data_IF_973175039202
#
_entry.id   IF_973175039202
#
_cell.length_a   1.000
_cell.length_b   1.000
_cell.length_c   1.000
_cell.angle_alpha   90.00
_cell.angle_beta   90.00
_cell.angle_gamma   90.00
#
_symmetry.space_group_name_H-M   'P 1'
#
loop_
_entity.id
_entity.type
_entity.pdbx_description
1 polymer ?
#
# COMPACT_ATOMS: atom_id res chain seq x y z
N UNK A 1 -2.59 25.89 36.95
CA UNK A 1 -2.11 24.63 36.45
C UNK A 1 -3.59 23.94 35.96
N UNK A 2 -4.78 23.91 36.56
CA UNK A 2 -6.04 23.21 35.65
C UNK A 2 -6.29 24.34 34.34
N UNK A 3 -6.17 25.61 34.36
CA UNK A 3 -6.56 26.56 33.07
C UNK A 3 -5.25 26.76 32.52
N UNK A 4 -4.33 26.23 32.51
CA UNK A 4 -3.22 25.99 31.32
C UNK A 4 -3.41 25.08 30.52
N UNK A 5 -3.72 24.41 31.33
CA UNK A 5 -4.54 22.82 30.51
C UNK A 5 -5.71 22.50 29.87
N UNK A 6 -6.25 23.87 29.66
CA UNK A 6 -7.89 24.02 29.25
C UNK A 6 -7.60 23.72 27.00
N UNK A 7 -6.56 24.77 27.00
CA UNK A 7 -6.18 24.75 25.58
C UNK A 7 -6.14 23.33 24.99
N UNK A 8 -5.36 22.78 25.30
CA UNK A 8 -4.77 21.03 25.05
C UNK A 8 -5.65 19.91 25.08
N UNK A 9 -6.74 20.18 26.09
CA UNK A 9 -7.99 19.63 26.35
C UNK A 9 -9.05 20.15 24.92
N UNK A 10 -9.23 21.45 24.90
CA UNK A 10 -10.46 21.92 23.75
C UNK A 10 -9.75 21.48 22.61
N UNK A 11 -8.24 21.34 21.78
CA UNK A 11 -7.51 21.04 20.55
C UNK A 11 -7.99 19.54 20.85
N UNK A 12 -7.67 18.62 21.58
CA UNK A 12 -8.17 17.04 21.75
C UNK A 12 -9.27 16.73 21.26
N UNK A 13 -10.38 17.76 22.22
CA UNK A 13 -11.87 17.62 22.15
C UNK A 13 -12.39 17.63 20.63
N UNK A 14 -11.57 18.68 19.76
CA UNK A 14 -11.79 18.91 18.48
C UNK A 14 -11.10 17.68 17.56
N UNK A 15 -10.13 17.29 18.07
CA UNK A 15 -9.45 16.27 17.51
C UNK A 15 -10.48 14.52 17.31
N UNK A 16 -11.06 14.85 18.87
CA UNK A 16 -11.83 13.44 18.66
C UNK A 16 -13.62 13.70 18.32
N UNK A 17 -13.70 14.32 18.29
CA UNK A 17 -15.07 14.89 17.12
C UNK A 17 -14.79 14.88 15.67
N UNK A 18 -13.85 15.45 15.23
CA UNK A 18 -13.22 14.53 13.68
C UNK A 18 -13.42 13.16 13.69
N UNK A 19 -12.84 12.71 14.79
CA UNK A 19 -12.41 11.28 14.32
C UNK A 19 -13.85 10.25 14.29
N UNK A 20 -14.75 10.94 15.28
CA UNK A 20 -16.16 10.26 15.65
C UNK A 20 -16.64 11.04 14.52
N UNK A 21 -16.74 11.69 13.70
CA UNK A 21 -17.44 12.05 12.61
C UNK A 21 -16.97 11.20 11.42
N UNK A 22 -15.84 10.93 11.33
CA UNK A 22 -15.33 9.43 10.18
C UNK A 22 -16.13 8.62 10.48
N UNK A 23 -15.77 8.04 12.10
CA UNK A 23 -16.17 6.64 12.64
C UNK A 23 -17.58 6.21 11.69
N UNK A 24 -18.47 7.92 11.99
CA UNK A 24 -19.80 7.43 11.83
C UNK A 24 -20.22 7.47 10.59
N UNK A 25 -19.25 7.59 9.74
CA UNK A 25 -19.80 7.44 7.97
C UNK A 25 -19.88 5.57 7.80
N UNK A 26 -20.71 5.53 6.97
CA UNK A 26 -21.37 3.90 6.40
C UNK A 26 -20.11 3.43 6.22
N UNK A 27 -19.23 2.08 6.54
CA UNK A 27 -18.02 1.23 6.08
C UNK A 27 -18.74 0.93 4.89
N UNK A 28 -17.95 0.28 3.67
CA UNK A 28 -18.01 -0.51 2.72
C UNK A 28 -17.93 -1.88 3.27
N UNK A 29 -18.99 -2.66 2.81
CA UNK A 29 -18.99 -4.08 3.16
C UNK A 29 -18.12 -4.83 2.39
N UNK A 30 -16.82 -4.14 1.63
CA UNK A 30 -15.64 -4.63 0.89
C UNK A 30 -14.41 -4.53 1.95
N UNK A 31 -14.64 -2.84 2.81
CA UNK A 31 -13.62 -2.75 4.10
C UNK A 31 -12.76 -4.32 4.46
N UNK A 32 -14.11 -5.07 5.19
CA UNK A 32 -13.45 -6.16 6.39
C UNK A 32 -12.79 -7.47 5.09
N UNK A 33 -12.89 -7.31 3.84
CA UNK A 33 -12.59 -8.64 3.01
C UNK A 33 -10.25 -8.31 2.73
N UNK A 34 -10.25 -9.75 2.52
CA UNK A 34 -9.44 -9.84 2.01
C UNK A 34 -9.11 -9.09 0.29
N UNK A 35 -7.75 -8.97 -0.02
CA UNK A 35 -7.46 -8.41 -1.32
C UNK A 35 -6.48 -9.54 -1.96
N UNK A 36 -6.81 -9.49 -3.12
CA UNK A 36 -5.19 -10.03 -4.25
C UNK A 36 -5.18 -8.88 -4.60
N UNK A 37 -3.46 -9.08 -4.83
CA UNK A 37 -2.44 -7.80 -5.39
C UNK A 37 -1.93 -8.12 -6.10
N UNK A 38 -2.52 -7.47 -7.51
CA UNK A 38 -2.09 -7.92 -9.36
C UNK A 38 -0.64 -7.01 -9.39
N UNK A 39 0.67 -7.01 -9.67
CA UNK A 39 1.29 -5.96 -9.78
C UNK A 39 1.82 -6.39 -11.28
N UNK A 40 2.03 -5.23 -12.37
CA UNK A 40 2.20 -5.80 -13.60
C UNK A 40 2.86 -4.88 -14.56
N UNK A 41 4.29 -4.91 -14.56
CA UNK A 41 5.00 -4.12 -15.24
C UNK A 41 4.25 -3.59 -16.83
N UNK A 42 4.24 -2.19 -16.59
CA UNK A 42 3.96 -1.10 -17.86
C UNK A 42 5.11 -0.80 -18.68
N UNK A 43 4.68 0.59 -19.06
CA UNK A 43 5.97 0.89 -19.87
C UNK A 43 7.38 0.89 -19.50
N UNK A 44 8.45 0.87 -19.94
CA UNK A 44 9.55 0.73 -18.93
C UNK A 44 10.57 -0.22 -19.35
N UNK A 45 9.63 -1.63 -19.82
CA UNK A 45 11.18 -2.28 -20.76
C UNK A 45 11.52 -2.97 -19.01
N UNK A 46 12.83 -3.46 -18.86
CA UNK A 46 13.20 -3.90 -17.95
C UNK A 46 12.85 -3.05 -16.42
N UNK A 47 12.99 -2.26 -16.76
CA UNK A 47 12.57 -0.75 -15.40
C UNK A 47 12.09 -1.13 -14.85
N UNK A 48 10.87 -1.63 -15.63
CA UNK A 48 9.05 -1.53 -15.15
C UNK A 48 9.47 -2.65 -14.33
N UNK A 49 10.04 -4.06 -15.28
CA UNK A 49 9.83 -5.08 -14.48
C UNK A 49 11.03 -5.09 -12.98
N UNK A 50 11.46 -4.17 -13.03
CA UNK A 50 12.27 -4.06 -11.51
C UNK A 50 11.25 -3.42 -10.44
N UNK A 51 11.04 -2.20 -10.95
CA UNK A 51 9.98 -1.39 -10.46
C UNK A 51 8.50 -2.08 -9.58
N UNK A 52 8.39 -3.47 -10.49
CA UNK A 52 7.03 -4.60 -10.04
C UNK A 52 7.58 -4.95 -9.09
N UNK A 53 8.77 -5.45 -8.82
CA UNK A 53 9.82 -6.29 -7.77
C UNK A 53 9.93 -5.42 -6.65
N UNK A 54 9.96 -4.03 -6.85
CA UNK A 54 10.33 -3.09 -5.57
C UNK A 54 8.47 -3.17 -4.88
N UNK A 55 8.08 -2.06 -5.54
CA UNK A 55 6.28 -2.56 -5.41
C UNK A 55 5.98 -4.05 -4.19
N UNK A 56 6.43 -5.18 -5.18
CA UNK A 56 6.10 -6.49 -4.57
C UNK A 56 6.52 -6.01 -2.76
N UNK A 57 8.07 -6.02 -2.53
CA UNK A 57 8.80 -5.76 -1.56
C UNK A 57 8.10 -5.41 -0.42
N UNK A 58 7.77 -4.05 -1.26
CA UNK A 58 7.00 -2.75 -0.19
C UNK A 58 5.81 -3.76 0.07
N UNK A 59 4.78 -3.82 -0.26
CA UNK A 59 3.51 -4.45 -0.34
C UNK A 59 3.84 -5.43 0.49
N UNK A 60 4.65 -6.65 0.69
CA UNK A 60 5.50 -7.78 1.52
C UNK A 60 5.45 -7.16 3.04
N UNK A 61 6.57 -5.54 3.17
CA UNK A 61 6.63 -5.67 4.33
C UNK A 61 5.43 -5.12 5.09
N UNK A 62 5.01 -4.15 4.04
CA UNK A 62 3.95 -3.69 4.68
C UNK A 62 3.04 -4.40 5.12
N UNK A 63 2.40 -5.64 4.31
CA UNK A 63 1.48 -6.68 5.09
C UNK A 63 2.20 -7.23 6.23
N UNK A 64 3.16 -7.34 6.86
CA UNK A 64 4.30 -7.89 7.78
C UNK A 64 3.84 -6.85 9.44
N UNK A 65 4.29 -5.63 8.21
CA UNK A 65 4.03 -4.70 9.88
C UNK A 65 2.29 -4.29 9.91
N UNK A 66 1.78 -5.17 9.35
CA UNK A 66 0.33 -5.13 9.86
C UNK A 66 -0.28 -6.48 10.31
N UNK A 67 0.64 -7.60 10.44
CA UNK A 67 0.61 -8.59 10.65
C UNK A 67 -0.61 -9.20 10.13
N UNK A 68 -0.52 -9.20 8.62
CA UNK A 68 -1.46 -9.81 7.70
C UNK A 68 -0.28 -10.60 7.00
N UNK A 69 -1.46 -12.03 6.62
CA UNK A 69 -0.84 -12.76 5.71
C UNK A 69 -0.56 -12.40 4.47
N UNK A 70 0.61 -12.75 3.90
CA UNK A 70 0.64 -12.24 2.31
C UNK A 70 1.29 -13.93 1.44
N UNK A 71 0.69 -14.01 0.78
CA UNK A 71 0.79 -15.22 0.07
C UNK A 71 0.99 -14.68 -1.36
N UNK A 72 2.35 -14.99 -1.95
CA UNK A 72 2.16 -15.52 -3.79
C UNK A 72 2.03 -16.36 -4.21
N UNK A 73 1.14 -16.13 -5.13
CA UNK A 73 -0.26 -17.26 -5.85
C UNK A 73 0.26 -17.28 -6.98
N UNK A 74 1.02 -16.35 -8.09
CA UNK A 74 1.59 -16.69 -9.20
C UNK A 74 2.80 -15.47 -9.03
N UNK A 75 3.74 -15.84 -9.91
CA UNK A 75 5.00 -15.00 -10.25
C UNK A 75 5.33 -15.23 -11.93
N UNK A 76 5.88 -14.41 -12.91
CA UNK A 76 6.40 -14.11 -13.79
C UNK A 76 7.52 -12.84 -14.01
N UNK A 77 8.65 -14.08 -14.21
CA UNK A 77 9.99 -13.17 -14.27
C UNK A 77 9.83 -11.80 -14.85
N UNK A 78 10.74 -11.38 -14.90
CA UNK A 78 11.39 -10.01 -15.46
C UNK A 78 12.84 -10.33 -16.23
N UNK A 79 13.49 -10.05 -17.95
CA UNK A 79 14.35 -10.86 -18.41
C UNK A 79 15.73 -10.08 -17.91
N UNK A 80 15.46 -8.73 -17.29
CA UNK A 80 16.99 -8.09 -16.12
C UNK A 80 16.39 -8.33 -14.75
N UNK A 81 15.38 -9.53 -14.34
CA UNK A 81 14.92 -9.18 -13.13
C UNK A 81 13.63 -8.22 -12.51
N UNK A 82 13.22 -8.62 -11.25
CA UNK A 82 11.86 -8.25 -10.72
C UNK A 82 11.13 -9.22 -11.71
N UNK A 83 9.69 -8.53 -11.78
CA UNK A 83 8.22 -9.24 -12.34
C UNK A 83 8.17 -8.57 -13.35
N UNK A 84 7.33 -9.61 -14.86
CA UNK A 84 6.25 -8.90 -15.91
C UNK A 84 5.05 -8.87 -15.00
N UNK A 85 4.92 -10.01 -14.58
CA UNK A 85 3.57 -9.81 -13.50
C UNK A 85 3.80 -10.60 -12.08
N UNK A 86 3.16 -10.40 -11.27
CA UNK A 86 3.17 -11.06 -9.62
C UNK A 86 1.91 -10.81 -8.85
N UNK A 87 1.21 -11.88 -8.49
CA UNK A 87 -0.10 -12.10 -8.17
C UNK A 87 -0.03 -12.77 -6.74
N UNK A 88 -0.25 -11.72 -5.84
CA UNK A 88 -0.45 -11.91 -4.17
C UNK A 88 -1.61 -11.93 -3.60
N UNK A 89 -2.07 -12.98 -2.63
CA UNK A 89 -3.61 -13.07 -1.94
C UNK A 89 -2.67 -12.61 -0.35
N UNK A 90 -3.72 -11.54 0.07
CA UNK A 90 -2.85 -10.61 1.13
C UNK A 90 -4.45 -10.89 1.99
N UNK A 91 -4.29 -11.44 3.32
CA UNK A 91 -5.45 -12.14 4.39
C UNK A 91 -5.28 -11.14 5.76
N UNK A 92 -6.44 -11.04 6.20
CA UNK A 92 -6.19 -10.07 7.78
C UNK A 92 -7.45 -8.77 7.70
N UNK A 93 -7.36 -8.62 8.82
CA UNK A 93 -8.85 -7.72 9.07
C UNK A 93 -8.06 -6.54 8.38
N UNK A 94 -9.57 -5.97 7.33
CA UNK A 94 -9.35 -4.16 7.06
C UNK A 94 -8.07 -4.48 6.05
N UNK A 95 -7.97 -5.62 5.17
CA UNK A 95 -6.60 -5.55 4.31
C UNK A 95 -7.21 -4.26 3.06
N UNK A 96 -8.50 -4.61 2.44
CA UNK A 96 -9.07 -3.87 1.25
C UNK A 96 -9.46 -2.64 1.59
N UNK A 97 -9.77 -2.08 2.63
CA UNK A 97 -9.76 -0.40 3.28
C UNK A 97 -8.74 -0.38 2.87
N UNK A 98 -7.45 -0.55 3.33
CA UNK A 98 -6.33 0.07 3.21
C UNK A 98 -5.54 0.00 1.82
N UNK A 99 -6.20 -1.36 1.18
CA UNK A 99 -5.34 -1.77 0.16
C UNK A 99 -5.99 -0.93 -1.08
N UNK A 100 -7.17 -0.51 -1.14
CA UNK A 100 -8.73 -0.21 -2.52
C UNK A 100 -8.00 1.08 -3.14
N UNK A 101 -7.31 2.00 -2.51
CA UNK A 101 -6.50 3.68 -3.45
C UNK A 101 -5.22 3.11 -3.90
N UNK A 102 -4.46 1.75 -4.26
CA UNK A 102 -3.45 1.23 -4.63
C UNK A 102 -3.49 1.33 -5.95
N UNK A 103 -5.02 0.98 -6.66
CA UNK A 103 -5.75 -0.27 -7.56
C UNK A 103 -5.23 1.81 -8.76
N UNK A 104 -3.89 1.60 -9.63
CA UNK A 104 -3.81 2.33 -10.46
C UNK A 104 -2.44 2.47 -11.27
N UNK A 105 -1.92 3.19 -11.62
CA UNK A 105 -0.66 3.60 -12.57
C UNK A 105 0.05 3.88 -11.75
N UNK A 106 1.45 3.54 -10.91
CA UNK A 106 2.55 4.12 -10.45
C UNK A 106 3.51 4.22 -11.29
N UNK A 107 4.07 5.65 -10.54
CA UNK A 107 5.08 6.06 -11.97
C UNK A 107 6.48 6.24 -11.15
N UNK A 108 7.28 5.58 -11.72
CA UNK A 108 8.85 6.06 -11.32
C UNK A 108 9.17 6.56 -11.97
N UNK A 109 10.40 6.73 -11.12
CA UNK A 109 11.85 8.07 -12.42
C UNK A 109 13.19 7.90 -11.58
N UNK A 110 14.04 7.50 -11.95
CA UNK A 110 15.32 7.39 -11.32
C UNK A 110 16.10 6.81 -12.45
N UNK A 111 17.94 7.03 -12.29
CA UNK A 111 18.69 6.63 -12.80
C UNK A 111 18.95 5.27 -12.87
N UNK A 112 18.43 4.43 -14.02
CA UNK A 112 18.17 2.97 -14.14
C UNK A 112 19.66 2.48 -13.72
N UNK A 113 19.56 1.27 -13.15
CA UNK A 113 20.43 0.19 -12.90
C UNK A 113 21.34 -0.09 -14.30
N UNK A 114 20.61 -0.09 -15.40
CA UNK A 114 20.93 -0.65 -16.96
C UNK A 114 21.03 0.53 -17.37
N UNK A 115 21.51 1.44 -17.25
CA UNK A 115 22.27 2.61 -18.48
C UNK A 115 23.42 2.67 -17.56
N UNK A 116 24.40 2.81 -18.17
CA UNK A 116 26.11 3.42 -18.07
C UNK A 116 25.90 4.63 -18.20
N UNK A 117 25.37 5.32 -18.41
CA UNK A 117 25.44 6.89 -18.78
C UNK A 117 23.75 7.39 -18.34
N UNK A 118 24.60 8.04 -16.98
CA UNK A 118 23.24 8.74 -16.08
C UNK A 118 22.02 9.90 -16.41
#
# INVERSE_FOLDING_TARGET
>A
LAEADLPAVEERIEGLQKDIQILLLPKDAADDKNAILEIRAGTGGDEAALFAGDLFRMYERYAAERGWRFETVSASDGDAGGFKEIIATISGKGVFDHLKFESGVHRVQRVTETEDSG
#
